data_IF_008330285941
#
_entry.id   IF_008330285941
#
_cell.length_a   1.000
_cell.length_b   1.000
_cell.length_c   1.000
_cell.angle_alpha   90.00
_cell.angle_beta   90.00
_cell.angle_gamma   90.00
#
_symmetry.space_group_name_H-M   'P 1'
#
loop_
_entity.id
_entity.type
_entity.pdbx_description
1 polymer ?
#
# COMPACT_ATOMS: atom_id res chain seq x y z
N UNK A 1 -3.96 51.51 32.49
CA UNK A 1 -4.76 50.38 32.70
C UNK A 1 -3.78 49.08 31.61
N UNK A 2 -3.52 48.25 32.32
CA UNK A 2 -2.93 47.31 31.66
C UNK A 2 -3.63 46.54 31.53
N UNK A 3 -3.44 45.53 29.63
CA UNK A 3 -4.60 44.88 29.50
C UNK A 3 -5.16 43.46 30.51
N UNK A 4 -6.40 43.67 30.59
CA UNK A 4 -6.75 42.37 31.51
C UNK A 4 -6.38 41.21 31.03
N UNK A 5 -5.67 40.23 32.01
CA UNK A 5 -5.20 39.22 32.03
C UNK A 5 -6.30 38.18 32.03
N UNK A 6 -5.98 37.46 30.81
CA UNK A 6 -7.46 36.69 30.22
C UNK A 6 -7.07 36.00 31.74
N UNK A 7 -6.23 35.46 32.12
CA UNK A 7 -6.08 34.10 33.37
C UNK A 7 -7.09 34.28 34.60
N UNK A 8 -7.46 36.03 34.62
CA UNK A 8 -8.23 36.26 36.11
C UNK A 8 -9.37 35.71 36.28
N UNK A 9 -10.12 35.26 34.84
CA UNK A 9 -11.53 35.15 34.81
C UNK A 9 -12.20 33.85 35.03
N UNK A 10 -11.26 32.99 35.33
CA UNK A 10 -11.63 31.40 35.77
C UNK A 10 -10.93 31.11 36.53
N UNK A 11 -11.10 29.96 37.52
CA UNK A 11 -10.08 29.68 38.42
C UNK A 11 -9.83 28.35 37.97
N UNK A 12 -8.18 28.54 38.15
CA UNK A 12 -7.54 27.51 37.60
C UNK A 12 -8.05 25.44 37.38
N UNK A 13 -8.68 25.36 38.46
CA UNK A 13 -9.10 24.32 38.35
C UNK A 13 -10.26 23.84 36.72
N UNK A 14 -10.64 25.02 36.76
CA UNK A 14 -11.88 24.57 35.06
C UNK A 14 -10.82 24.69 34.15
N UNK A 15 -9.95 25.06 34.11
CA UNK A 15 -8.99 25.15 32.82
C UNK A 15 -7.98 23.98 32.97
N UNK A 16 -7.84 22.86 33.87
CA UNK A 16 -7.02 21.83 34.62
C UNK A 16 -8.43 20.96 33.64
N UNK A 17 -10.42 20.74 34.32
CA UNK A 17 -10.54 19.87 34.06
C UNK A 17 -10.82 19.97 32.34
N UNK A 18 -11.11 21.09 31.80
CA UNK A 18 -11.35 21.07 30.80
C UNK A 18 -10.59 20.92 29.81
N UNK A 19 -9.43 20.92 29.87
CA UNK A 19 -8.32 20.53 29.31
C UNK A 19 -7.71 18.76 29.46
N UNK A 20 -8.30 18.52 30.27
CA UNK A 20 -8.37 17.08 30.67
C UNK A 20 -9.47 16.53 30.03
N UNK A 21 -10.50 17.15 30.24
CA UNK A 21 -11.96 16.05 29.38
C UNK A 21 -11.42 16.40 27.64
N UNK A 22 -11.10 17.39 27.66
CA UNK A 22 -10.60 17.80 25.81
C UNK A 22 -9.49 16.51 25.26
N UNK A 23 -8.48 16.42 26.09
CA UNK A 23 -7.73 15.27 25.75
C UNK A 23 -7.99 13.91 25.99
N UNK A 24 -8.66 13.73 27.10
CA UNK A 24 -9.72 12.30 27.03
C UNK A 24 -10.44 12.04 25.94
N UNK A 25 -11.28 12.86 25.09
CA UNK A 25 -12.22 13.07 23.80
C UNK A 25 -11.18 12.88 22.65
N UNK A 26 -10.36 13.49 22.67
CA UNK A 26 -9.30 13.30 21.38
C UNK A 26 -8.55 11.96 21.65
N UNK A 27 -7.90 11.32 22.81
CA UNK A 27 -7.43 10.45 23.01
C UNK A 27 -8.46 9.21 22.91
N UNK A 28 -9.72 9.16 23.25
CA UNK A 28 -10.70 8.00 23.47
C UNK A 28 -10.73 7.99 21.69
N UNK A 29 -11.30 8.53 20.93
CA UNK A 29 -11.60 8.85 19.92
C UNK A 29 -10.49 8.33 18.61
N UNK A 30 -9.22 8.57 19.30
CA UNK A 30 -7.80 8.21 18.43
C UNK A 30 -7.69 6.55 18.96
N UNK A 31 -8.28 6.00 20.03
CA UNK A 31 -7.35 4.99 20.25
C UNK A 31 -8.98 3.83 19.59
N UNK A 32 -10.16 4.56 19.75
CA UNK A 32 -11.26 3.63 18.61
C UNK A 32 -10.29 3.67 17.65
N UNK A 33 -10.14 4.64 16.70
CA UNK A 33 -9.65 4.24 15.47
C UNK A 33 -8.56 3.54 15.08
N UNK A 34 -7.77 4.01 16.17
CA UNK A 34 -6.55 3.16 16.17
C UNK A 34 -6.89 1.24 16.57
N UNK A 35 -7.77 0.76 17.05
CA UNK A 35 -8.38 -0.47 17.44
C UNK A 35 -9.26 -0.29 16.31
N UNK A 36 -9.84 -0.14 15.55
CA UNK A 36 -10.53 -0.15 14.18
C UNK A 36 -9.69 -0.97 12.91
N UNK A 37 -8.53 0.47 13.15
CA UNK A 37 -7.38 -0.14 11.77
C UNK A 37 -6.36 -1.30 12.71
N UNK A 38 -6.51 -2.04 13.85
CA UNK A 38 -5.57 -3.02 14.30
C UNK A 38 -5.19 -4.14 13.46
N UNK A 39 -6.22 -4.39 13.18
CA UNK A 39 -6.24 -5.34 11.68
C UNK A 39 -5.26 -5.14 10.50
N UNK A 40 -4.30 -4.07 10.28
CA UNK A 40 -3.65 -4.11 9.58
C UNK A 40 -3.82 -3.31 8.63
N UNK A 41 -3.14 -3.46 7.45
CA UNK A 41 -3.17 -2.92 5.90
C UNK A 41 -4.91 -3.29 5.54
N UNK A 42 -4.87 -4.94 5.69
CA UNK A 42 -6.27 -5.67 4.97
C UNK A 42 -7.23 -4.55 5.27
N UNK A 43 -7.37 -3.96 6.88
CA UNK A 43 -8.46 -3.24 7.48
C UNK A 43 -8.68 -2.25 6.53
N UNK A 44 -7.53 -1.29 6.34
CA UNK A 44 -8.01 -0.20 5.63
C UNK A 44 -7.95 -0.53 4.03
N UNK A 45 -7.41 -1.40 3.29
CA UNK A 45 -8.23 -2.04 2.48
C UNK A 45 -9.42 -2.07 2.25
N UNK A 46 -10.14 -3.03 2.86
CA UNK A 46 -11.67 -3.31 3.11
C UNK A 46 -12.36 -2.03 3.63
N UNK A 47 -12.17 -1.15 3.90
CA UNK A 47 -12.54 0.17 4.48
C UNK A 47 -12.90 1.00 3.53
N UNK A 48 -11.65 0.84 2.04
CA UNK A 48 -11.94 1.25 1.36
C UNK A 48 -12.69 0.90 0.19
N UNK A 49 -13.57 -0.48 0.52
CA UNK A 49 -13.87 -1.01 -0.59
C UNK A 49 -13.03 -1.84 -1.21
N UNK A 50 -11.63 -2.48 -1.18
CA UNK A 50 -10.67 -3.02 -1.36
C UNK A 50 -11.23 -4.60 -1.48
N UNK A 51 -11.18 -5.41 -2.53
CA UNK A 51 -11.41 -6.37 -2.46
C UNK A 51 -10.31 -7.58 -2.63
N UNK A 52 -9.67 -8.41 -2.07
CA UNK A 52 -8.43 -9.17 -2.69
C UNK A 52 -8.66 -10.25 -3.34
N UNK A 53 -7.70 -9.67 -4.18
CA UNK A 53 -7.21 -10.67 -5.97
C UNK A 53 -6.95 -11.91 -5.07
N UNK A 54 -7.28 -13.41 -6.17
CA UNK A 54 -6.52 -14.86 -5.45
C UNK A 54 -5.68 -14.77 -6.22
N UNK A 55 -4.46 -15.55 -6.50
CA UNK A 55 -3.36 -15.95 -6.87
C UNK A 55 -3.76 -16.86 -8.30
N UNK A 56 -4.59 -17.45 -7.87
CA UNK A 56 -5.28 -18.30 -8.92
C UNK A 56 -6.51 -17.21 -9.86
N UNK A 57 -6.44 -16.48 -10.00
CA UNK A 57 -7.73 -15.49 -10.68
C UNK A 57 -7.65 -15.54 -12.34
N UNK A 58 -8.59 -16.11 -12.90
CA UNK A 58 -8.88 -16.15 -14.48
C UNK A 58 -8.50 -14.39 -14.98
N UNK A 59 -8.74 -13.33 -14.36
CA UNK A 59 -8.63 -12.10 -14.72
C UNK A 59 -7.55 -11.63 -15.49
N UNK A 60 -7.34 -11.32 -16.80
CA UNK A 60 -6.13 -11.22 -17.03
C UNK A 60 -5.42 -9.79 -16.72
N UNK A 61 -5.99 -8.53 -16.35
CA UNK A 61 -6.03 -7.49 -15.48
C UNK A 61 -5.42 -7.68 -14.03
N UNK A 62 -6.19 -8.12 -13.34
CA UNK A 62 -5.60 -8.67 -12.00
C UNK A 62 -4.25 -9.98 -12.23
N UNK A 63 -4.29 -10.42 -12.95
CA UNK A 63 -3.17 -11.34 -12.84
C UNK A 63 -2.25 -10.54 -13.75
N UNK A 64 -1.82 -9.49 -14.23
CA UNK A 64 -1.05 -8.33 -14.60
C UNK A 64 -0.50 -7.66 -13.49
N UNK A 65 -1.78 -7.39 -12.29
CA UNK A 65 -1.08 -7.02 -10.96
C UNK A 65 -0.80 -7.43 -10.12
N UNK A 66 -1.13 -8.73 -9.98
CA UNK A 66 -0.22 -9.58 -9.30
C UNK A 66 1.21 -9.55 -9.92
N UNK A 67 1.54 -9.84 -11.25
CA UNK A 67 2.80 -10.02 -11.91
C UNK A 67 3.37 -8.78 -11.54
N UNK A 68 3.25 -7.47 -11.54
CA UNK A 68 3.96 -6.13 -11.03
C UNK A 68 3.73 -6.15 -9.71
N UNK A 69 3.25 -6.49 -9.12
CA UNK A 69 3.75 -6.54 -7.63
C UNK A 69 4.60 -7.54 -7.08
N UNK A 70 4.92 -8.54 -7.74
CA UNK A 70 5.83 -9.62 -7.20
C UNK A 70 6.96 -9.20 -8.24
N UNK A 71 6.73 -8.03 -9.11
CA UNK A 71 8.31 -7.77 -9.29
C UNK A 71 8.86 -6.42 -9.06
N UNK A 72 8.15 -5.65 -8.44
CA UNK A 72 8.37 -4.59 -7.54
C UNK A 72 8.43 -5.02 -6.29
N UNK A 73 8.27 -6.36 -5.39
CA UNK A 73 8.77 -6.92 -4.42
C UNK A 73 9.99 -7.35 -4.38
N UNK A 74 10.46 -7.99 -5.62
CA UNK A 74 11.77 -8.67 -5.91
C UNK A 74 12.70 -7.19 -6.05
N UNK A 75 12.17 -6.02 -6.76
CA UNK A 75 12.81 -5.15 -7.00
C UNK A 75 13.47 -3.82 -5.68
N UNK A 76 12.29 -4.33 -4.91
CA UNK A 76 12.69 -3.22 -3.73
C UNK A 76 13.40 -4.01 -2.53
N UNK A 77 13.16 -5.31 -2.57
CA UNK A 77 13.69 -6.34 -1.54
C UNK A 77 12.62 -6.26 -0.20
N UNK A 78 11.26 -6.17 -0.50
CA UNK A 78 10.25 -6.61 0.35
C UNK A 78 9.32 -7.77 0.21
N UNK A 79 8.32 -8.18 1.12
CA UNK A 79 7.86 -9.23 0.68
C UNK A 79 6.90 -9.02 -0.33
N UNK A 80 6.09 -10.29 -0.49
CA UNK A 80 5.74 -9.48 -1.40
C UNK A 80 3.69 -9.48 -0.94
N UNK A 81 3.17 -8.53 -0.61
CA UNK A 81 2.03 -8.05 -0.29
C UNK A 81 0.78 -8.70 -0.42
N UNK A 82 0.30 -8.59 0.12
CA UNK A 82 -1.81 -9.12 -0.76
C UNK A 82 -2.13 -7.40 -1.51
N UNK A 83 -2.68 -8.42 -2.23
CA UNK A 83 -3.21 -7.19 -3.46
C UNK A 83 -4.65 -6.73 -3.26
N UNK A 84 -4.70 -5.68 -3.58
CA UNK A 84 -6.48 -5.68 -3.30
C UNK A 84 -6.97 -5.08 -4.75
N UNK A 85 -8.09 -5.42 -4.96
CA UNK A 85 -8.77 -4.63 -6.14
C UNK A 85 -10.03 -3.59 -5.71
N UNK A 86 -10.02 -2.01 -5.82
CA UNK A 86 -11.37 -1.15 -5.74
C UNK A 86 -12.24 -1.03 -6.71
N UNK A 87 -13.16 -2.31 -6.97
CA UNK A 87 -13.82 -2.06 -8.24
C UNK A 87 -14.75 -1.23 -8.68
N UNK A 88 -15.55 -0.24 -7.89
CA UNK A 88 -16.43 0.71 -7.96
C UNK A 88 -15.20 2.19 -8.07
N UNK A 89 -13.86 2.05 -8.00
CA UNK A 89 -13.44 3.42 -8.43
C UNK A 89 -12.89 3.49 -9.67
N UNK A 90 -13.56 4.44 -10.66
CA UNK A 90 -12.93 4.78 -11.61
C UNK A 90 -11.45 5.78 -12.18
N UNK A 91 -11.38 6.43 -10.60
CA UNK A 91 -10.29 7.17 -11.10
C UNK A 91 -9.05 6.54 -10.89
N UNK A 92 -7.54 6.93 -11.24
CA UNK A 92 -6.13 6.38 -11.66
C UNK A 92 -5.70 6.44 -10.03
N UNK A 93 -5.77 5.27 -9.04
CA UNK A 93 -5.40 5.23 -8.26
C UNK A 93 -4.89 4.25 -7.78
N UNK A 94 -3.82 4.19 -6.23
CA UNK A 94 -3.48 3.07 -5.75
C UNK A 94 -3.28 3.53 -4.41
N UNK A 95 -2.96 2.72 -3.27
CA UNK A 95 -2.00 3.46 -1.93
C UNK A 95 -1.54 1.74 -1.57
N UNK A 96 -0.52 1.91 -0.21
CA UNK A 96 0.00 0.82 0.10
C UNK A 96 -0.59 1.00 1.63
N UNK A 97 -0.88 0.04 2.67
CA UNK A 97 -1.07 0.12 3.95
C UNK A 97 -0.87 -0.69 4.69
N UNK A 98 -0.21 -0.42 6.33
CA UNK A 98 -0.03 -1.99 6.81
C UNK A 98 1.13 -1.03 8.12
N UNK A 99 1.13 -1.93 8.89
CA UNK A 99 2.27 -0.82 10.37
C UNK A 99 3.25 -1.61 10.42
N UNK A 100 3.59 -2.68 9.41
CA UNK A 100 5.11 -3.24 8.83
C UNK A 100 5.28 -3.50 7.57
N UNK A 101 6.17 -3.56 6.47
CA UNK A 101 6.58 -3.88 5.70
C UNK A 101 5.85 -5.88 5.43
N UNK A 102 5.88 -6.14 6.15
CA UNK A 102 5.77 -7.73 6.36
C UNK A 102 3.72 -8.01 6.54
N UNK A 103 3.37 -6.79 6.73
CA UNK A 103 1.80 -6.48 7.12
C UNK A 103 1.28 -5.76 5.94
N UNK A 104 2.10 -5.23 4.83
CA UNK A 104 1.71 -4.25 4.13
C UNK A 104 0.30 -5.23 2.70
N UNK A 105 -0.15 -4.41 2.50
CA UNK A 105 -1.19 -4.78 0.98
C UNK A 105 -0.78 -2.98 0.68
N UNK A 106 -0.97 -4.14 -0.79
CA UNK A 106 -1.07 -2.85 -1.71
C UNK A 106 -2.89 -2.86 -2.51
N UNK A 107 -3.70 -1.48 -2.59
CA UNK A 107 -4.61 -1.86 -3.32
C UNK A 107 -4.86 -0.72 -4.35
N UNK A 108 -5.12 -1.52 -5.65
CA UNK A 108 -5.29 -0.37 -6.86
C UNK A 108 -6.30 -0.37 -7.59
N UNK A 109 -7.30 0.46 -8.03
CA UNK A 109 -8.43 1.16 -8.81
C UNK A 109 -8.81 0.19 -9.54
N UNK A 110 -9.92 0.62 -9.89
CA UNK A 110 -10.36 -0.32 -11.42
C UNK A 110 -9.57 0.37 -12.34
N UNK A 111 -9.91 1.85 -12.74
CA UNK A 111 -9.64 2.75 -13.15
C UNK A 111 -8.29 2.80 -13.60
N UNK A 112 -7.23 2.55 -12.57
CA UNK A 112 -5.88 2.20 -12.83
C UNK A 112 -5.14 0.88 -13.63
N UNK A 113 -6.26 -0.06 -13.12
CA UNK A 113 -6.35 -1.70 -14.40
C UNK A 113 -6.84 -1.25 -15.26
N UNK A 114 -7.70 -0.59 -15.73
CA UNK A 114 -8.26 -0.35 -17.19
C UNK A 114 -7.38 0.77 -17.77
N UNK A 115 -6.66 1.48 -17.67
CA UNK A 115 -6.38 3.12 -18.20
C UNK A 115 -4.40 2.40 -18.28
N UNK A 116 -3.75 2.79 -17.13
CA UNK A 116 -2.89 1.77 -17.21
C UNK A 116 -2.16 0.98 -18.22
N UNK A 117 -1.51 1.12 -19.34
CA UNK A 117 -0.46 0.19 -19.25
C UNK A 117 0.37 -0.61 -18.74
N UNK A 118 1.00 -1.77 -18.96
CA UNK A 118 1.91 -2.29 -17.87
C UNK A 118 2.69 -1.65 -17.63
N UNK A 119 3.47 -0.63 -17.99
CA UNK A 119 5.06 0.13 -17.77
C UNK A 119 5.02 1.20 -16.73
N UNK A 120 3.57 1.89 -17.01
CA UNK A 120 2.56 2.81 -16.39
C UNK A 120 1.91 2.35 -14.97
N UNK A 121 1.54 1.14 -14.90
CA UNK A 121 0.81 0.63 -13.54
C UNK A 121 2.15 0.06 -12.76
N UNK A 122 3.12 -0.59 -13.50
CA UNK A 122 4.96 -0.95 -12.60
C UNK A 122 5.15 0.37 -11.70
N UNK A 123 4.96 1.91 -12.68
CA UNK A 123 5.65 3.02 -12.12
C UNK A 123 4.80 3.20 -11.04
N UNK A 124 3.90 2.78 -10.87
CA UNK A 124 2.62 3.53 -9.71
C UNK A 124 2.37 2.51 -8.89
N UNK A 125 2.99 1.29 -8.94
CA UNK A 125 2.96 0.15 -7.89
C UNK A 125 4.76 0.29 -7.36
N UNK A 126 5.44 0.51 -8.07
CA UNK A 126 6.70 0.99 -7.77
C UNK A 126 6.79 2.27 -6.65
N UNK A 127 5.68 3.29 -6.84
CA UNK A 127 5.99 4.30 -6.33
C UNK A 127 5.32 3.70 -4.51
N UNK A 128 3.88 2.86 -4.93
CA UNK A 128 3.94 2.57 -3.65
C UNK A 128 4.60 1.07 -2.27
N UNK A 129 5.01 0.59 -3.36
CA UNK A 129 6.32 0.06 -2.78
C UNK A 129 7.75 1.11 -1.78
N UNK A 130 7.73 2.35 -2.41
CA UNK A 130 8.43 2.83 -1.77
C UNK A 130 8.16 3.72 -0.41
N UNK A 131 6.91 3.39 -0.40
CA UNK A 131 6.13 3.64 0.69
C UNK A 131 6.18 2.50 1.60
N UNK A 132 5.93 1.22 1.23
CA UNK A 132 6.38 0.06 2.16
C UNK A 132 7.79 0.09 2.62
N UNK A 133 8.74 0.43 2.05
CA UNK A 133 10.14 0.34 2.70
C UNK A 133 10.55 1.54 3.46
N UNK A 134 10.00 2.35 2.99
CA UNK A 134 10.74 3.65 3.70
C UNK A 134 9.22 3.91 5.11
N UNK A 135 8.74 3.04 5.40
CA UNK A 135 7.92 3.00 6.34
C UNK A 135 6.48 3.87 6.70
N UNK A 136 6.24 4.76 5.54
CA UNK A 136 5.15 5.92 5.32
C UNK A 136 4.13 5.38 5.89
N UNK A 137 3.60 3.82 5.56
CA UNK A 137 2.08 3.88 5.67
C UNK A 137 2.02 3.44 7.49
N UNK A 138 3.47 3.69 8.34
CA UNK A 138 2.95 3.67 10.03
C UNK A 138 2.76 4.67 10.05
N UNK A 139 3.53 5.97 9.84
CA UNK A 139 3.40 6.96 10.05
C UNK A 139 1.62 7.77 9.64
N UNK A 140 1.21 7.21 7.80
CA UNK A 140 -0.14 7.24 7.80
C UNK A 140 -1.14 6.97 8.72
N UNK A 141 -1.02 5.74 8.78
CA UNK A 141 -2.11 4.89 9.75
C UNK A 141 -2.28 5.37 11.40
N UNK A 142 -1.12 6.28 11.96
CA UNK A 142 -1.21 6.63 12.71
C UNK A 142 -1.41 8.17 13.16
N UNK A 143 -0.99 8.86 11.75
CA UNK A 143 -1.80 10.22 11.65
C UNK A 143 -3.56 10.43 11.13
N UNK A 144 -3.96 8.91 11.26
CA UNK A 144 -5.31 8.66 10.80
C UNK A 144 -6.16 9.04 12.12
N UNK A 145 -5.21 8.17 13.24
CA UNK A 145 -6.03 7.91 14.33
C UNK A 145 -6.11 9.17 15.46
N UNK A 146 -4.78 9.93 15.15
CA UNK A 146 -4.34 11.65 15.52
C UNK A 146 -5.78 12.39 15.28
N UNK A 147 -5.57 12.51 13.65
CA UNK A 147 -7.07 13.07 13.02
C UNK A 147 -8.54 12.86 13.28
N UNK A 148 -8.93 11.73 13.12
CA UNK A 148 -10.07 11.22 13.94
C UNK A 148 -10.31 11.49 14.86
N UNK A 149 -9.45 11.16 16.26
CA UNK A 149 -9.21 12.17 17.66
C UNK A 149 -9.81 13.80 17.32
N UNK A 150 -9.05 14.49 16.80
CA UNK A 150 -9.43 15.90 16.74
C UNK A 150 -10.73 16.17 16.27
N UNK A 151 -10.99 15.29 15.10
CA UNK A 151 -12.45 15.68 14.16
C UNK A 151 -13.64 14.95 15.41
N UNK A 152 -13.34 14.46 16.55
CA UNK A 152 -14.61 13.97 17.37
C UNK A 152 -15.14 15.42 18.13
N UNK A 153 -14.11 16.38 18.13
CA UNK A 153 -14.63 17.80 18.54
C UNK A 153 -15.25 18.35 17.73
N UNK A 154 -15.23 18.51 16.67
CA UNK A 154 -15.64 19.16 15.94
C UNK A 154 -17.30 18.25 15.51
N UNK A 155 -16.70 17.02 15.41
CA UNK A 155 -18.47 16.29 14.92
C UNK A 155 -19.40 16.47 16.25
N UNK A 156 -18.79 16.56 17.66
CA UNK A 156 -19.95 16.87 18.90
C UNK A 156 -20.25 18.21 18.69
N UNK A 157 -19.42 19.59 18.50
CA UNK A 157 -19.85 20.31 18.07
C UNK A 157 -20.54 21.12 16.75
N UNK A 158 -21.15 20.42 15.88
CA UNK A 158 -21.69 19.66 14.85
C UNK A 158 -23.29 19.45 14.82
N UNK A 159 -23.30 17.95 15.74
CA UNK A 159 -24.08 17.72 16.37
C UNK A 159 -24.97 18.44 17.78
N UNK A 160 -24.14 19.09 18.55
CA UNK A 160 -25.32 20.12 19.12
C UNK A 160 -25.61 20.98 18.58
N UNK A 161 -25.16 22.24 17.27
CA UNK A 161 -25.87 22.58 16.03
C UNK A 161 -26.78 22.32 15.77
N UNK A 162 -26.75 20.61 15.20
CA UNK A 162 -27.63 20.30 14.50
C UNK A 162 -29.32 19.75 15.41
N UNK A 163 -28.58 19.25 16.77
CA UNK A 163 -29.83 18.77 18.02
C UNK A 163 -30.74 19.99 17.97
N UNK A 164 -30.57 21.06 17.72
CA UNK A 164 -31.20 22.13 18.44
C UNK A 164 -32.55 22.30 17.00
N UNK A 165 -32.23 22.34 15.57
CA UNK A 165 -33.12 22.24 14.40
C UNK A 165 -34.42 21.50 15.15
N UNK A 166 -34.23 20.45 15.85
CA UNK A 166 -35.62 19.49 15.95
C UNK A 166 -36.16 19.79 17.29
N UNK A 167 -35.41 20.76 18.45
CA UNK A 167 -35.75 21.30 19.77
C UNK A 167 -36.61 22.43 19.16
N UNK A 168 -37.12 23.12 18.31
CA UNK A 168 -38.10 24.13 18.16
C UNK A 168 -39.60 23.99 18.68
N UNK A 169 -39.77 23.14 19.32
CA UNK A 169 -41.10 22.91 19.83
C UNK A 169 -41.37 22.48 21.61
N UNK A 170 -40.26 23.41 22.12
CA UNK A 170 -40.66 23.57 23.73
C UNK A 170 -39.98 24.75 23.96
N UNK A 171 -41.43 25.38 25.06
CA UNK A 171 -41.02 26.16 25.85
C UNK A 171 -40.59 27.79 26.08
N UNK A 172 -41.12 29.05 26.20
CA UNK A 172 -39.90 30.32 26.46
C UNK A 172 -38.95 29.87 27.05
N UNK A 173 -39.24 29.09 28.43
CA UNK A 173 -38.31 29.59 29.43
C UNK A 173 -37.16 28.46 29.50
N UNK A 174 -37.03 27.93 28.05
CA UNK A 174 -35.85 27.40 27.95
C UNK A 174 -34.82 27.69 26.15
N UNK A 175 -35.08 29.13 26.38
CA UNK A 175 -34.41 29.38 25.14
C UNK A 175 -32.89 29.93 25.39
N UNK A 176 -32.81 30.06 27.01
CA UNK A 176 -31.55 30.36 27.45
C UNK A 176 -30.37 29.17 27.40
N UNK A 177 -30.78 28.12 27.87
CA UNK A 177 -30.15 27.11 27.66
C UNK A 177 -29.79 26.31 26.13
N UNK A 178 -30.83 26.60 25.26
CA UNK A 178 -30.60 26.12 24.55
C UNK A 178 -29.50 27.18 23.90
N UNK A 179 -29.66 28.91 23.92
CA UNK A 179 -28.68 29.58 22.99
C UNK A 179 -27.14 29.05 23.95
N UNK A 180 -26.90 28.88 25.55
CA UNK A 180 -25.63 28.32 25.74
C UNK A 180 -25.33 27.11 25.11
N UNK A 181 -25.98 26.22 24.80
CA UNK A 181 -25.75 25.20 23.76
C UNK A 181 -25.17 24.93 22.89
N UNK A 182 -25.88 25.84 22.09
CA UNK A 182 -25.53 26.67 20.48
C UNK A 182 -24.55 27.50 20.64
N UNK A 183 -24.03 28.06 22.13
CA UNK A 183 -22.32 28.57 21.81
C UNK A 183 -21.45 27.55 22.17
N UNK A 184 -21.77 26.62 22.54
CA UNK A 184 -20.68 25.60 23.05
C UNK A 184 -20.66 24.50 21.81
N UNK A 185 -21.82 24.82 21.11
CA UNK A 185 -21.36 23.80 19.93
C UNK A 185 -20.93 24.31 18.83
N UNK A 186 -20.96 25.92 19.00
CA UNK A 186 -20.53 26.77 17.62
C UNK A 186 -18.43 26.82 18.31
N UNK A 187 -18.67 26.85 19.51
CA UNK A 187 -17.17 26.54 19.39
C UNK A 187 -15.94 25.59 19.43
N UNK A 188 -16.93 24.24 19.85
CA UNK A 188 -16.45 23.31 19.40
C UNK A 188 -16.20 23.20 17.80
N UNK A 189 -17.47 23.71 17.14
CA UNK A 189 -17.20 23.41 16.19
C UNK A 189 -16.03 24.02 15.28
N UNK A 190 -15.90 25.33 15.71
CA UNK A 190 -14.92 26.14 14.72
C UNK A 190 -13.10 25.13 15.46
N UNK A 191 -13.26 24.86 16.94
CA UNK A 191 -12.21 24.68 16.97
C UNK A 191 -11.34 23.28 16.50
N UNK A 192 -12.45 22.26 16.30
CA UNK A 192 -12.36 20.91 15.65
C UNK A 192 -11.82 21.18 14.55
N UNK A 193 -12.75 22.27 13.26
CA UNK A 193 -12.00 22.54 12.11
C UNK A 193 -10.90 22.89 11.96
N UNK A 194 -10.79 24.36 13.30
CA UNK A 194 -8.88 24.68 12.84
C UNK A 194 -8.20 23.53 13.57
N UNK A 195 -8.02 22.66 14.75
CA UNK A 195 -7.36 21.63 14.60
C UNK A 195 -6.86 20.79 13.43
N UNK A 196 -8.56 20.38 12.14
CA UNK A 196 -8.14 20.16 11.58
C UNK A 196 -6.97 20.43 10.19
N UNK A 197 -7.60 21.69 9.92
CA UNK A 197 -7.20 22.79 9.76
C UNK A 197 -5.05 22.75 9.52
N UNK A 198 -4.67 22.87 10.73
CA UNK A 198 -3.09 22.87 11.17
C UNK A 198 -3.08 21.34 10.95
N UNK A 199 -3.86 20.46 11.20
CA UNK A 199 -2.98 18.96 11.15
C UNK A 199 -3.00 18.76 9.73
N UNK A 200 -4.17 19.25 8.57
CA UNK A 200 -4.09 18.95 7.57
C UNK A 200 -2.14 19.88 6.83
N UNK A 201 -2.29 21.08 6.88
CA UNK A 201 -1.02 21.85 6.96
C UNK A 201 0.44 20.87 7.46
N UNK A 202 0.19 20.33 8.52
CA UNK A 202 1.69 20.48 8.95
C UNK A 202 1.50 18.88 8.21
N UNK A 203 0.67 17.82 8.13
CA UNK A 203 0.69 16.85 7.09
C UNK A 203 1.35 16.84 5.94
N UNK A 204 0.61 18.27 5.07
CA UNK A 204 0.86 18.19 3.76
C UNK A 204 2.51 18.94 3.65
N UNK A 205 2.69 19.37 4.47
CA UNK A 205 4.46 20.17 4.43
C UNK A 205 5.33 18.84 4.40
N UNK A 206 5.01 17.33 5.33
CA UNK A 206 6.14 16.33 5.67
C UNK A 206 5.53 15.79 4.28
N UNK A 207 4.49 15.51 3.78
CA UNK A 207 4.05 14.43 2.87
C UNK A 207 4.80 14.52 1.28
N UNK A 208 4.43 15.78 0.72
CA UNK A 208 5.19 16.24 -0.42
C UNK A 208 6.64 16.10 -0.68
N UNK A 209 7.72 15.92 0.44
CA UNK A 209 9.04 15.85 0.45
C UNK A 209 9.38 14.16 -0.35
N UNK A 210 8.45 13.43 0.84
CA UNK A 210 8.45 11.72 0.96
C UNK A 210 7.73 11.46 -0.63
N UNK A 211 6.70 12.12 -1.50
CA UNK A 211 6.29 12.23 -2.57
C UNK A 211 7.38 12.23 -4.02
N UNK A 212 8.42 13.03 -3.94
CA UNK A 212 9.47 13.27 -5.07
C UNK A 212 10.37 11.99 -4.51
N UNK A 213 10.84 11.85 -3.28
CA UNK A 213 11.39 10.41 -2.52
C UNK A 213 10.89 8.92 -3.31
N UNK A 214 9.55 9.12 -3.77
CA UNK A 214 8.53 7.45 -3.93
C UNK A 214 8.72 7.92 -4.97
N UNK A 215 9.09 8.95 -6.12
CA UNK A 215 8.68 9.40 -7.71
C UNK A 215 10.19 8.58 -7.97
N UNK A 216 10.98 9.03 -7.29
CA UNK A 216 12.29 8.86 -7.53
C UNK A 216 12.77 7.06 -7.24
N UNK A 217 12.37 6.78 -6.42
CA UNK A 217 12.73 5.31 -5.52
C UNK A 217 12.16 4.47 -6.72
N UNK A 218 10.67 4.89 -7.50
CA UNK A 218 10.06 4.29 -8.49
C UNK A 218 10.75 3.98 -9.65
N UNK A 219 11.25 4.97 -10.49
CA UNK A 219 12.16 5.35 -10.99
C UNK A 219 13.65 4.36 -11.37
N UNK A 220 14.07 4.16 -9.52
CA UNK A 220 15.00 3.39 -9.29
C UNK A 220 14.60 2.00 -9.12
N UNK A 221 13.49 1.60 -8.73
CA UNK A 221 12.95 0.22 -8.89
C UNK A 221 12.74 -0.70 -10.27
N UNK A 222 12.20 0.57 -10.87
CA UNK A 222 11.86 -0.16 -12.25
C UNK A 222 12.97 0.29 -13.39
N UNK A 223 13.57 0.76 -12.95
CA UNK A 223 14.56 1.33 -14.03
C UNK A 223 13.99 2.46 -15.13
N UNK A 224 12.93 2.52 -15.02
CA UNK A 224 11.74 3.30 -16.42
C UNK A 224 11.29 4.31 -15.68
N UNK A 225 11.94 5.60 -16.40
CA UNK A 225 11.19 6.93 -16.19
C UNK A 225 9.96 6.84 -16.43
N UNK A 226 9.39 6.13 -17.97
CA UNK A 226 8.44 7.04 -18.57
C UNK A 226 7.44 6.22 -18.21
N UNK A 227 7.60 5.15 -17.71
CA UNK A 227 6.32 4.77 -16.62
C UNK A 227 5.75 5.27 -16.05
N UNK A 228 5.88 5.67 -15.03
CA UNK A 228 5.42 6.71 -13.83
C UNK A 228 5.04 8.33 -14.61
N UNK A 229 6.13 8.85 -15.59
CA UNK A 229 5.90 9.84 -15.37
C UNK A 229 4.51 9.73 -16.64
N UNK A 230 4.25 8.64 -17.87
CA UNK A 230 3.21 8.75 -18.36
C UNK A 230 1.97 8.30 -17.65
N UNK A 231 2.15 7.35 -16.50
CA UNK A 231 0.90 7.39 -15.39
C UNK A 231 0.83 8.70 -14.45
N UNK A 232 1.31 9.35 -14.39
CA UNK A 232 1.02 10.52 -13.91
C UNK A 232 0.77 11.65 -14.95
N UNK A 233 0.90 11.87 -16.52
CA UNK A 233 0.47 12.38 -17.55
C UNK A 233 -1.12 12.27 -17.96
N UNK A 234 -1.29 10.90 -17.47
CA UNK A 234 -2.80 10.37 -17.98
C UNK A 234 -3.65 10.65 -16.50
N UNK A 235 -2.88 10.66 -15.60
CA UNK A 235 -3.82 11.20 -14.22
C UNK A 235 -4.23 12.68 -14.60
N UNK A 236 -3.32 13.58 -15.31
CA UNK A 236 -3.51 14.95 -15.71
C UNK A 236 -4.72 15.38 -16.47
N UNK A 237 -4.44 14.16 -17.40
CA UNK A 237 -5.21 14.58 -18.75
C UNK A 237 -7.01 13.93 -18.77
N UNK A 238 -6.91 12.77 -17.99
CA UNK A 238 -8.30 11.74 -17.58
C UNK A 238 -9.16 12.98 -16.75
N UNK A 239 -10.41 13.38 -17.14
CA UNK A 239 -11.60 13.60 -16.63
C UNK A 239 -11.78 13.16 -15.09
N UNK A 240 -11.57 12.10 -14.93
CA UNK A 240 -11.46 11.23 -13.77
C UNK A 240 -10.78 11.02 -12.89
N UNK A 241 -9.19 11.62 -13.50
CA UNK A 241 -7.94 11.67 -12.77
C UNK A 241 -8.06 10.84 -11.95
N UNK A 242 -7.53 11.27 -10.27
CA UNK A 242 -7.88 10.63 -9.43
C UNK A 242 -8.81 10.57 -8.58
N UNK A 243 -9.88 11.21 -8.67
CA UNK A 243 -10.84 11.12 -7.84
C UNK A 243 -11.50 9.76 -7.88
N UNK A 244 -11.82 9.38 -6.24
CA UNK A 244 -12.34 8.54 -5.48
C UNK A 244 -14.03 8.92 -4.83
N UNK A 245 -14.93 8.03 -5.27
CA UNK A 245 -16.04 8.03 -4.80
C UNK A 245 -16.09 7.19 -3.04
N UNK A 246 -15.40 6.76 -2.79
CA UNK A 246 -15.51 6.26 -1.47
C UNK A 246 -16.12 7.46 -0.22
N UNK A 247 -16.92 7.05 0.29
CA UNK A 247 -16.65 7.87 1.79
C UNK A 247 -15.69 8.06 3.08
N UNK A 248 -14.94 7.61 2.85
CA UNK A 248 -13.17 7.59 3.75
C UNK A 248 -12.11 8.18 2.79
N UNK A 249 -12.24 8.58 1.51
CA UNK A 249 -11.01 9.15 0.28
C UNK A 249 -10.92 10.70 1.32
N UNK A 250 -11.93 11.18 1.94
CA UNK A 250 -11.13 12.65 2.48
C UNK A 250 -10.11 12.24 3.47
N UNK A 251 -10.46 11.25 4.09
CA UNK A 251 -9.86 10.57 5.77
C UNK A 251 -7.98 10.44 5.40
N UNK A 252 -8.62 9.39 3.87
CA UNK A 252 -7.31 8.32 2.76
C UNK A 252 -6.74 9.48 2.27
N UNK A 253 -6.26 10.66 1.79
CA UNK A 253 -6.05 11.26 1.03
C UNK A 253 -4.41 11.48 0.86
N UNK A 254 -4.01 11.26 1.39
CA UNK A 254 -1.91 10.86 1.91
C UNK A 254 -1.81 9.15 1.45
N UNK A 255 -2.62 8.88 1.16
CA UNK A 255 -2.12 7.34 1.35
C UNK A 255 -2.27 6.83 -0.22
N UNK A 256 -2.87 7.93 -0.80
CA UNK A 256 -3.28 7.37 -2.44
C UNK A 256 -2.51 8.46 -3.35
N UNK A 257 -2.27 7.34 -4.29
CA UNK A 257 -0.60 7.90 -5.39
C UNK A 257 -1.39 8.92 -5.74
N UNK A 258 -2.59 9.65 -6.43
CA UNK A 258 -2.48 10.66 -6.39
C UNK A 258 -4.00 11.30 -5.62
N UNK A 259 -4.11 13.01 -6.10
CA UNK A 259 -5.50 13.41 -5.65
C UNK A 259 -6.90 12.64 -5.60
N UNK A 260 -6.85 12.43 -4.45
CA UNK A 260 -8.65 11.59 -4.57
C UNK A 260 -9.40 12.24 -4.43
N UNK A 261 -9.81 13.40 -3.52
CA UNK A 261 -10.67 14.45 -3.75
C UNK A 261 -10.64 15.55 -4.58
N UNK A 262 -11.54 16.07 -5.02
CA UNK A 262 -11.49 17.07 -5.54
C UNK A 262 -11.43 18.74 -4.74
N UNK A 263 -10.13 19.14 -5.38
CA UNK A 263 -9.60 20.72 -4.42
C UNK A 263 -10.08 21.69 -4.94
N UNK A 264 -10.30 22.71 -4.18
CA UNK A 264 -10.86 24.36 -4.37
C UNK A 264 -9.47 24.40 -4.85
N UNK A 265 -9.15 25.72 -5.84
CA UNK A 265 -8.05 26.58 -5.89
C UNK A 265 -7.61 27.19 -4.67
N UNK A 266 -8.37 27.31 -3.47
CA UNK A 266 -7.99 28.08 -2.31
C UNK A 266 -7.29 27.20 -1.04
N UNK A 267 -7.34 25.72 -1.60
CA UNK A 267 -7.15 24.24 -0.66
C UNK A 267 -6.13 23.96 -1.44
N UNK A 268 -5.05 24.51 -2.40
CA UNK A 268 -3.92 24.00 -3.06
C UNK A 268 -2.80 24.01 -2.12
N UNK A 269 -2.50 24.97 -1.02
CA UNK A 269 -1.76 24.41 0.38
C UNK A 269 -1.69 23.23 1.10
N UNK A 270 -2.87 22.96 1.29
CA UNK A 270 -3.53 21.99 1.65
C UNK A 270 -3.21 20.27 1.47
N UNK A 271 -3.08 20.40 -0.18
CA UNK A 271 -2.62 19.36 -0.59
C UNK A 271 -1.65 18.35 0.06
N UNK A 272 -2.07 17.47 0.03
CA UNK A 272 -0.59 16.32 0.36
C UNK A 272 -0.07 15.62 -0.58
N UNK A 273 -0.78 15.83 -2.01
CA UNK A 273 0.56 15.74 -3.03
C UNK A 273 0.61 17.01 -3.54
N UNK A 274 1.96 16.63 -4.02
CA UNK A 274 2.60 18.29 -5.07
C UNK A 274 2.07 18.10 -6.17
N UNK A 275 2.00 18.99 -7.10
CA UNK A 275 1.23 19.39 -8.24
C UNK A 275 2.18 18.30 -9.44
N UNK A 276 0.96 17.74 -10.64
CA UNK A 276 1.43 16.96 -11.13
C UNK A 276 2.38 17.23 -12.08
N UNK A 277 2.57 18.12 -12.50
CA UNK A 277 2.87 18.99 -13.44
C UNK A 277 4.61 19.09 -13.00
N UNK A 278 4.78 19.33 -11.88
CA UNK A 278 6.03 19.41 -10.63
C UNK A 278 6.50 17.84 -10.60
N UNK A 279 5.96 17.18 -10.57
CA UNK A 279 6.14 15.47 -10.21
C UNK A 279 6.42 15.37 -11.73
N UNK A 280 5.97 14.89 -12.70
CA UNK A 280 6.38 15.04 -14.16
C UNK A 280 7.65 15.50 -14.51
N UNK A 281 7.90 17.33 -14.65
CA UNK A 281 9.09 17.91 -14.72
C UNK A 281 9.98 17.54 -14.05
N UNK A 282 10.08 16.49 -12.56
CA UNK A 282 11.06 16.24 -11.98
C UNK A 282 11.74 14.72 -12.76
N UNK A 283 10.34 13.94 -13.08
CA UNK A 283 11.36 12.82 -13.82
C UNK A 283 11.40 12.98 -15.24
N UNK A 284 10.71 13.41 -16.23
CA UNK A 284 11.04 14.14 -17.07
C UNK A 284 10.73 15.00 -17.76
N UNK A 285 11.78 16.20 -17.54
CA UNK A 285 11.80 17.14 -18.11
C UNK A 285 11.12 17.54 -19.32
N UNK A 286 11.35 16.56 -20.19
CA UNK A 286 11.04 16.55 -21.51
C UNK A 286 10.07 16.83 -22.15
N UNK A 287 8.85 15.67 -20.98
CA UNK A 287 7.93 15.54 -21.24
C UNK A 287 6.68 16.53 -21.29
N UNK A 288 6.22 16.57 -22.22
CA UNK A 288 5.11 17.73 -22.85
C UNK A 288 3.79 17.03 -22.78
N UNK A 289 2.81 18.34 -21.80
CA UNK A 289 1.71 17.80 -21.23
C UNK A 289 0.47 18.21 -22.04
N UNK A 290 0.34 19.05 -22.58
CA UNK A 290 -0.80 19.31 -24.04
C UNK A 290 -0.75 18.30 -24.81
N UNK A 291 -0.53 17.51 -25.51
CA UNK A 291 -0.05 16.64 -26.55
C UNK A 291 -1.09 15.46 -25.84
N UNK A 292 -2.15 15.54 -26.00
CA UNK A 292 -3.18 14.51 -25.99
C UNK A 292 -2.84 13.22 -26.91
N UNK A 293 -2.11 12.33 -26.21
CA UNK A 293 -2.03 10.95 -26.72
C UNK A 293 -3.27 9.89 -26.86
N UNK A 294 -3.81 10.26 -28.14
CA UNK A 294 -5.02 9.25 -28.97
C UNK A 294 -4.89 8.05 -28.89
N UNK A 295 -3.57 7.48 -28.51
CA UNK A 295 -3.16 6.10 -28.52
C UNK A 295 -3.84 5.62 -27.12
N UNK A 296 -5.05 5.63 -26.89
CA UNK A 296 -5.58 4.71 -26.55
C UNK A 296 -5.16 3.54 -27.23
N UNK A 297 -4.01 2.57 -26.17
CA UNK A 297 -4.01 1.12 -26.97
C UNK A 297 -5.24 0.27 -26.51
N UNK A 298 -6.25 0.05 -27.41
CA UNK A 298 -7.05 -1.10 -27.83
C UNK A 298 -6.12 -2.24 -27.21
N UNK A 299 -7.03 -3.29 -26.53
CA UNK A 299 -6.50 -4.27 -26.29
C UNK A 299 -6.12 -5.16 -27.40
N UNK A 300 -4.78 -4.93 -27.89
CA UNK A 300 -4.39 -5.85 -29.06
C UNK A 300 -3.88 -7.01 -28.10
N UNK A 301 -4.55 -8.09 -28.21
CA UNK A 301 -3.46 -9.43 -28.54
C UNK A 301 -2.97 -9.30 -29.39
N UNK A 302 -1.69 -8.91 -29.19
CA UNK A 302 -0.26 -8.51 -29.54
C UNK A 302 0.59 -9.87 -28.93
N UNK A 303 0.25 -11.13 -29.52
CA UNK A 303 1.35 -12.13 -29.09
C UNK A 303 3.00 -11.30 -29.50
N UNK A 304 3.42 -10.41 -28.97
CA UNK A 304 4.94 -10.11 -29.16
C UNK A 304 5.77 -10.95 -28.84
N UNK A 305 5.87 -12.05 -29.84
CA UNK A 305 6.76 -12.97 -30.15
C UNK A 305 8.07 -11.81 -29.77
N UNK A 306 8.95 -11.74 -28.67
CA UNK A 306 10.07 -11.46 -28.50
C UNK A 306 11.45 -11.82 -29.92
N UNK A 307 11.86 -10.40 -30.32
CA UNK A 307 12.93 -11.11 -31.08
C UNK A 307 14.21 -11.30 -30.27
N UNK A 308 14.45 -12.78 -30.47
CA UNK A 308 15.24 -13.27 -30.70
C UNK A 308 16.58 -12.59 -31.27
N UNK A 309 16.97 -11.52 -31.19
CA UNK A 309 18.36 -11.01 -31.68
C UNK A 309 19.69 -12.02 -31.80
N UNK A 310 19.44 -12.58 -33.43
CA UNK A 310 20.91 -13.54 -33.66
C UNK A 310 22.02 -13.01 -33.02
N UNK A 311 22.66 -13.95 -32.17
CA UNK A 311 24.47 -13.36 -32.24
C UNK A 311 24.71 -14.61 -31.73
N UNK A 312 24.98 -15.58 -32.54
CA UNK A 312 26.33 -16.92 -32.47
C UNK A 312 26.49 -17.53 -30.45
N UNK A 313 26.10 -18.68 -30.67
CA UNK A 313 26.20 -19.90 -29.81
C UNK A 313 27.83 -20.12 -29.99
N UNK A 314 28.76 -20.07 -28.33
CA UNK A 314 29.47 -20.45 -28.23
C UNK A 314 29.34 -21.54 -27.17
N UNK A 315 29.10 -22.23 -27.44
CA UNK A 315 28.56 -23.48 -26.24
C UNK A 315 30.67 -23.51 -25.60
N UNK A 316 30.48 -23.22 -24.22
CA UNK A 316 31.92 -23.30 -23.62
C UNK A 316 31.63 -23.03 -22.28
N UNK A 317 31.96 -24.52 -21.39
CA UNK A 317 32.38 -24.55 -20.23
C UNK A 317 32.23 -23.31 -19.40
N UNK A 318 31.51 -23.22 -17.96
CA UNK A 318 31.88 -22.03 -17.15
C UNK A 318 32.71 -22.32 -16.26
N UNK A 319 34.08 -21.94 -16.67
CA UNK A 319 34.97 -22.32 -15.95
C UNK A 319 34.86 -21.06 -14.64
N UNK A 320 34.70 -21.82 -13.41
CA UNK A 320 34.36 -21.16 -11.77
C UNK A 320 35.91 -20.63 -11.51
N UNK A 321 36.07 -19.39 -12.20
CA UNK A 321 36.76 -18.49 -11.22
C UNK A 321 36.10 -17.06 -10.94
N UNK A 322 36.97 -17.04 -9.08
CA UNK A 322 35.90 -16.64 -8.13
C UNK A 322 35.57 -14.84 -8.64
N UNK A 323 36.66 -14.53 -9.53
CA UNK A 323 36.85 -13.31 -10.21
C UNK A 323 35.48 -12.81 -11.23
N UNK A 324 35.60 -14.16 -11.27
CA UNK A 324 34.14 -14.08 -13.07
C UNK A 324 32.90 -13.87 -12.34
N UNK A 325 32.98 -14.78 -11.55
CA UNK A 325 31.37 -14.92 -10.32
C UNK A 325 31.28 -13.45 -9.66
N UNK A 326 32.27 -12.82 -9.43
CA UNK A 326 32.19 -11.34 -8.66
C UNK A 326 31.40 -10.50 -9.58
N UNK A 327 32.26 -10.42 -10.54
CA UNK A 327 32.12 -9.38 -12.20
C UNK A 327 30.64 -9.63 -12.81
N UNK A 328 30.35 -10.90 -12.54
CA UNK A 328 28.54 -11.51 -12.84
C UNK A 328 27.63 -10.92 -11.82
N UNK A 329 27.91 -10.41 -10.70
CA UNK A 329 26.81 -9.88 -9.92
C UNK A 329 26.00 -8.47 -10.03
N UNK A 330 25.00 -8.80 -10.42
CA UNK A 330 23.82 -7.89 -10.82
C UNK A 330 23.66 -7.77 -12.27
N UNK A 331 24.40 -8.26 -13.37
CA UNK A 331 24.08 -8.39 -14.86
C UNK A 331 23.76 -9.89 -14.78
N UNK A 332 22.14 -10.00 -15.49
CA UNK A 332 21.38 -10.69 -16.00
C UNK A 332 21.73 -11.39 -17.50
N UNK A 333 22.15 -12.75 -17.48
CA UNK A 333 22.75 -12.71 -18.33
C UNK A 333 22.22 -13.82 -19.10
N UNK A 334 21.85 -14.24 -20.55
CA UNK A 334 20.84 -14.97 -21.35
C UNK A 334 21.43 -16.48 -20.96
N UNK A 335 22.46 -16.84 -20.72
CA UNK A 335 23.12 -18.16 -20.56
C UNK A 335 22.33 -18.44 -18.81
N UNK A 336 22.51 -17.54 -17.91
CA UNK A 336 22.04 -17.51 -16.32
C UNK A 336 20.75 -17.74 -16.58
N UNK A 337 19.47 -17.13 -17.42
CA UNK A 337 17.96 -16.97 -17.79
C UNK A 337 17.84 -18.35 -18.56
N UNK A 338 18.45 -19.00 -19.45
CA UNK A 338 18.11 -20.16 -20.03
C UNK A 338 18.85 -21.15 -18.85
N UNK A 339 19.29 -21.29 -18.16
CA UNK A 339 19.77 -22.43 -16.77
C UNK A 339 18.83 -21.96 -15.95
N UNK A 340 18.46 -20.92 -15.46
CA UNK A 340 17.08 -20.52 -14.51
C UNK A 340 15.69 -21.30 -15.28
N UNK A 341 15.61 -21.02 -16.63
CA UNK A 341 14.29 -21.75 -17.11
C UNK A 341 14.66 -22.99 -17.56
N UNK A 342 15.36 -23.83 -17.67
CA UNK A 342 15.85 -24.81 -17.61
C UNK A 342 15.27 -25.68 -16.25
N UNK A 343 16.17 -25.47 -15.28
CA UNK A 343 15.86 -25.69 -14.02
C UNK A 343 14.36 -25.72 -13.28
N UNK A 344 13.54 -24.39 -13.55
CA UNK A 344 12.43 -24.25 -13.74
C UNK A 344 11.51 -25.56 -14.12
N UNK A 345 11.77 -25.53 -15.13
CA UNK A 345 11.00 -26.38 -15.72
C UNK A 345 11.30 -28.21 -15.66
N UNK A 346 12.53 -28.60 -15.01
CA UNK A 346 12.62 -29.72 -14.48
C UNK A 346 12.52 -30.33 -13.19
N UNK A 347 11.62 -29.61 -12.45
CA UNK A 347 10.89 -29.49 -11.25
C UNK A 347 9.61 -30.55 -11.40
N UNK A 348 9.09 -31.26 -10.85
CA UNK A 348 8.13 -31.88 -10.88
C UNK A 348 6.54 -30.85 -10.81
N UNK A 349 6.07 -30.65 -11.73
CA UNK A 349 4.60 -30.26 -11.36
C UNK A 349 3.72 -30.13 -10.24
N UNK A 350 4.01 -31.23 -9.59
CA UNK A 350 3.28 -31.58 -8.08
C UNK A 350 4.39 -30.56 -7.38
N UNK A 351 5.45 -30.69 -7.22
CA UNK A 351 5.73 -29.96 -6.19
C UNK A 351 5.79 -28.28 -6.47
N UNK A 352 5.77 -27.93 -7.84
CA UNK A 352 5.52 -26.39 -8.24
C UNK A 352 3.93 -25.95 -7.57
N UNK A 353 3.28 -27.09 -7.44
CA UNK A 353 1.32 -27.12 -7.03
C UNK A 353 1.47 -26.32 -5.62
N UNK A 354 2.59 -27.43 -5.00
CA UNK A 354 2.64 -27.11 -3.41
C UNK A 354 2.91 -25.97 -3.23
N UNK A 355 4.33 -25.37 -3.80
CA UNK A 355 4.56 -24.57 -3.61
C UNK A 355 3.75 -23.16 -3.58
N UNK A 356 2.74 -22.75 -4.26
CA UNK A 356 2.18 -22.10 -4.63
C UNK A 356 1.14 -22.07 -3.47
N UNK A 357 0.91 -23.39 -2.48
CA UNK A 357 0.16 -23.45 -1.41
C UNK A 357 0.62 -23.04 -0.44
N UNK A 358 0.45 -22.24 0.78
CA UNK A 358 1.19 -21.91 2.20
C UNK A 358 1.15 -22.88 3.22
N UNK A 359 0.66 -24.24 2.75
CA UNK A 359 1.03 -25.33 3.49
C UNK A 359 1.64 -26.28 2.79
N UNK A 360 1.77 -26.27 1.10
CA UNK A 360 2.89 -26.95 0.63
C UNK A 360 4.45 -26.40 0.78
N UNK A 361 4.39 -25.05 0.66
CA UNK A 361 5.33 -24.34 0.66
C UNK A 361 6.33 -24.96 2.34
N UNK A 362 5.30 -24.86 3.08
CA UNK A 362 5.62 -25.49 5.04
C UNK A 362 6.54 -26.64 4.81
N UNK A 363 5.09 -27.48 3.88
CA UNK A 363 6.12 -28.69 3.49
C UNK A 363 7.45 -29.38 3.34
N UNK A 364 7.36 -28.63 2.26
CA UNK A 364 9.03 -28.54 1.02
C UNK A 364 9.83 -28.33 2.20
N UNK A 365 9.72 -27.18 2.77
CA UNK A 365 10.58 -26.62 3.50
C UNK A 365 10.69 -27.61 5.08
N UNK A 366 9.64 -27.93 5.91
CA UNK A 366 10.35 -29.05 6.29
C UNK A 366 11.08 -30.36 5.77
N UNK A 367 10.51 -30.67 4.37
CA UNK A 367 11.48 -31.67 3.67
C UNK A 367 12.86 -31.26 4.16
N UNK A 368 13.14 -30.10 3.05
CA UNK A 368 14.37 -30.04 2.84
C UNK A 368 14.87 -30.12 3.92
N UNK A 369 15.04 -29.62 5.48
CA UNK A 369 15.53 -29.49 6.62
C UNK A 369 15.58 -31.10 7.15
N UNK A 370 14.21 -31.66 6.96
CA UNK A 370 14.28 -33.58 7.83
C UNK A 370 15.30 -34.22 7.15
N UNK A 371 16.35 -33.70 6.28
CA UNK A 371 17.22 -34.50 5.40
C UNK A 371 16.88 -35.96 4.55
N UNK A 372 17.50 -36.44 4.29
CA UNK A 372 17.60 -37.65 3.02
C UNK A 372 16.72 -38.82 4.16
N UNK A 373 17.40 -38.80 4.94
CA UNK A 373 16.58 -39.44 6.50
C UNK A 373 15.86 -38.78 7.19
N UNK A 374 14.48 -38.66 6.39
CA UNK A 374 13.09 -38.46 7.42
C UNK A 374 13.31 -38.22 9.07
N UNK A 375 13.94 -37.53 9.43
CA UNK A 375 14.31 -37.33 11.23
C UNK A 375 12.80 -37.07 11.49
N UNK A 376 12.46 -38.24 12.03
CA UNK A 376 10.93 -38.09 12.33
C UNK A 376 10.84 -37.66 13.73
N UNK A 377 12.37 -38.13 14.48
CA UNK A 377 12.01 -36.90 15.80
C UNK A 377 12.01 -35.46 16.00
N UNK A 378 13.29 -34.84 15.10
CA UNK A 378 12.59 -33.64 14.75
C UNK A 378 11.44 -33.22 13.96
N UNK A 379 10.76 -33.86 13.14
CA UNK A 379 9.84 -33.85 12.58
C UNK A 379 8.28 -33.41 13.92
N UNK A 380 8.68 -34.55 14.91
CA UNK A 380 7.87 -34.63 15.72
C UNK A 380 8.11 -33.53 16.76
N UNK A 381 9.00 -33.15 16.90
CA UNK A 381 9.23 -31.71 17.85
C UNK A 381 9.26 -30.66 17.34
N UNK A 382 8.95 -30.39 16.03
CA UNK A 382 9.02 -29.18 15.58
C UNK A 382 7.12 -29.50 15.45
N UNK A 383 6.26 -30.44 15.32
CA UNK A 383 4.88 -30.73 15.35
C UNK A 383 4.75 -30.04 16.69
N UNK A 384 5.02 -30.39 18.02
CA UNK A 384 4.83 -30.01 19.05
C UNK A 384 4.98 -28.47 19.84
N UNK A 385 6.05 -28.20 18.98
CA UNK A 385 6.39 -26.22 19.58
C UNK A 385 5.94 -25.14 18.58
N UNK A 386 5.38 -25.56 17.67
CA UNK A 386 5.49 -24.77 16.55
C UNK A 386 3.60 -25.15 16.10
N UNK A 387 3.23 -24.30 16.47
CA UNK A 387 1.74 -23.74 15.91
C UNK A 387 1.22 -23.49 14.91
N UNK A 388 0.22 -24.30 13.99
CA UNK A 388 -0.01 -24.35 12.91
C UNK A 388 0.64 -24.91 12.05
N UNK A 389 1.90 -25.89 12.45
CA UNK A 389 2.33 -26.97 11.84
C UNK A 389 1.78 -28.18 11.31
N UNK A 390 0.51 -28.35 11.97
CA UNK A 390 -0.18 -29.41 12.22
C UNK A 390 -0.49 -30.00 10.73
N UNK A 391 -0.71 -29.59 10.07
CA UNK A 391 -1.11 -29.59 8.74
C UNK A 391 -0.43 -29.72 7.64
N UNK A 392 1.12 -28.59 7.81
CA UNK A 392 1.71 -28.88 7.09
C UNK A 392 2.67 -30.76 7.03
N UNK A 393 2.69 -31.35 8.33
CA UNK A 393 3.03 -32.55 8.31
C UNK A 393 2.38 -33.41 8.01
N UNK A 394 1.23 -33.50 7.65
CA UNK A 394 0.42 -34.32 6.55
C UNK A 394 0.59 -34.45 5.38
N UNK A 395 0.68 -33.14 5.04
CA UNK A 395 1.37 -32.64 3.95
C UNK A 395 2.62 -33.42 2.98
N UNK A 396 3.62 -33.24 4.44
CA UNK A 396 4.79 -33.69 4.49
C UNK A 396 5.18 -35.13 3.72
N UNK A 397 4.20 -35.81 4.61
CA UNK A 397 4.38 -37.19 4.27
C UNK A 397 4.05 -38.27 2.69
N UNK A 398 2.90 -36.64 2.18
CA UNK A 398 3.10 -37.03 0.68
C UNK A 398 4.10 -36.85 -0.43
N UNK A 399 4.95 -35.45 -0.07
CA UNK A 399 5.98 -35.03 -0.82
C UNK A 399 7.14 -35.49 -0.48
N UNK A 400 7.66 -35.54 0.48
CA UNK A 400 8.65 -35.82 0.96
C UNK A 400 9.95 -36.50 0.12
N UNK A 401 9.57 -37.92 -0.26
CA UNK A 401 10.21 -38.90 -0.95
C UNK A 401 10.38 -38.20 -2.58
N UNK A 402 9.18 -37.25 -2.99
CA UNK A 402 9.74 -36.85 -3.81
C UNK A 402 10.92 -35.85 -4.07
N UNK A 403 10.64 -34.55 -2.92
CA UNK A 403 11.79 -33.80 -2.94
C UNK A 403 13.30 -33.64 -2.30
N UNK A 404 13.03 -35.39 -1.20
CA UNK A 404 14.11 -36.02 -1.36
C UNK A 404 15.35 -36.71 -2.95
N UNK A 405 14.08 -36.96 -3.75
CA UNK A 405 14.90 -37.29 -4.60
C UNK A 405 15.74 -36.62 -5.64
N UNK A 406 15.23 -35.35 -5.45
CA UNK A 406 15.67 -33.83 -6.43
C UNK A 406 17.16 -34.32 -5.87
N UNK A 407 18.09 -33.85 -7.05
CA UNK A 407 19.60 -33.20 -6.80
C UNK A 407 19.96 -31.96 -6.23
N UNK A 408 21.31 -32.11 -5.14
CA UNK A 408 21.41 -31.11 -4.52
C UNK A 408 20.93 -29.77 -4.72
N UNK A 409 21.53 -29.39 -6.37
CA UNK A 409 21.26 -28.29 -6.71
C UNK A 409 19.78 -27.66 -6.94
N UNK A 410 18.97 -28.37 -6.82
CA UNK A 410 17.33 -27.62 -6.53
C UNK A 410 17.31 -27.02 -5.18
N UNK A 411 17.97 -27.54 -3.70
CA UNK A 411 17.56 -27.29 -2.43
C UNK A 411 17.23 -25.47 -2.56
N UNK A 412 18.40 -24.90 -3.04
CA UNK A 412 17.90 -23.49 -3.22
C UNK A 412 17.34 -22.76 -3.62
N UNK A 413 16.83 -23.67 -4.84
CA UNK A 413 15.70 -22.52 -5.47
C UNK A 413 14.26 -23.08 -5.31
N UNK A 414 14.02 -24.45 -4.50
CA UNK A 414 12.68 -24.82 -3.59
C UNK A 414 12.86 -23.88 -2.80
N UNK A 415 13.77 -23.84 -1.80
CA UNK A 415 14.21 -22.81 -0.46
C UNK A 415 13.39 -21.55 -0.60
N UNK A 416 13.76 -21.05 -2.13
CA UNK A 416 13.72 -19.21 -2.67
C UNK A 416 11.94 -19.17 -2.92
N UNK A 417 12.16 -19.88 -3.65
CA UNK A 417 9.99 -20.58 -4.27
C UNK A 417 9.36 -20.75 -2.83
N UNK A 418 9.46 -21.44 -2.24
CA UNK A 418 9.14 -21.71 -1.23
C UNK A 418 8.59 -20.24 0.19
N UNK A 419 9.41 -19.43 0.01
CA UNK A 419 9.75 -17.91 0.68
C UNK A 419 8.69 -16.91 -0.11
N UNK A 420 8.69 -16.97 -1.43
CA UNK A 420 7.83 -15.75 -2.17
C UNK A 420 6.09 -16.10 -1.58
#
# INVERSE_FOLDING_TARGET
MGPPQLWQWLPLHIYFYSTLATLLIIGSGTMVRMVQLSRGGRAVAELMGGRPISADTEDPLERRLLNVVEEMAIASGVQIPEVFVMREESGINAFAAGYSPNEAVVAVTQGALEILNRDELQGVVAHEFSHILNGDMRINIRLMGVLNGILVIGAIGGYLLRSQRYARYRSRDSAQGALAIMGIGLALYILGYAGIFFGRLIKAAVSRQREFLADASAVQFTRNPSGIAHALKKIYQNATGSLMLNRHTEEMSHMLFGEGVRQLNVTQMLATHPPLEKRIRRIDPNLQLDSYDTEGHALTTEEESYGISQLNSNTGNIETNSDSVINSVGQVNEAQMQYAHDLLQSIPERILQHIQEFKGAKAILLSLIASEQKNEQMIQMLKQNVTGLSDAVETLNQIHTEVAALPDEYRIPLIDLSLQ
#
